data_IF_251055733880
#
_entry.id   IF_251055733880
#
_cell.length_a   1.000
_cell.length_b   1.000
_cell.length_c   1.000
_cell.angle_alpha   90.00
_cell.angle_beta   90.00
_cell.angle_gamma   90.00
#
_symmetry.space_group_name_H-M   'P 1'
#
loop_
_entity.id
_entity.type
_entity.pdbx_description
1 polymer ?
#
# COMPACT_ATOMS: atom_id res chain seq x y z
N UNK A 1 -14.23 -33.88 20.64
CA UNK A 1 -13.99 -33.72 19.14
C UNK A 1 -12.36 -32.98 18.49
N UNK A 2 -12.10 -34.11 17.52
CA UNK A 2 -10.83 -33.64 17.25
C UNK A 2 -10.73 -32.19 16.67
N UNK A 3 -9.53 -31.55 17.22
CA UNK A 3 -9.27 -30.53 16.61
C UNK A 3 -9.19 -29.61 14.38
N UNK A 4 -8.76 -31.07 14.28
CA UNK A 4 -8.79 -31.36 13.05
C UNK A 4 -8.91 -32.64 12.30
N UNK A 5 -9.45 -32.45 11.10
CA UNK A 5 -9.91 -33.81 10.03
C UNK A 5 -9.28 -33.55 9.05
N UNK A 6 -9.42 -34.81 8.47
CA UNK A 6 -8.54 -35.24 7.30
C UNK A 6 -9.40 -35.66 6.15
N UNK A 7 -10.13 -34.97 4.78
CA UNK A 7 -10.71 -35.90 3.80
C UNK A 7 -10.16 -37.13 3.28
N UNK A 8 -9.91 -37.79 3.55
CA UNK A 8 -9.14 -38.54 2.28
C UNK A 8 -9.29 -38.79 1.10
N UNK A 9 -10.80 -38.55 0.68
CA UNK A 9 -10.93 -38.16 -0.63
C UNK A 9 -10.24 -37.06 -1.37
N UNK A 10 -10.10 -35.88 -0.61
CA UNK A 10 -9.53 -34.73 -1.19
C UNK A 10 -8.64 -34.35 -0.79
N UNK A 11 -7.92 -34.58 0.25
CA UNK A 11 -6.65 -34.52 1.13
C UNK A 11 -6.74 -33.07 1.54
N UNK A 12 -7.89 -32.64 1.87
CA UNK A 12 -8.11 -31.10 2.35
C UNK A 12 -7.95 -31.65 3.84
N UNK A 13 -7.59 -30.73 4.91
CA UNK A 13 -7.39 -30.68 6.20
C UNK A 13 -8.22 -29.51 6.55
N UNK A 14 -9.17 -30.16 7.66
CA UNK A 14 -10.46 -29.13 8.21
C UNK A 14 -9.77 -28.84 9.61
N UNK A 15 -9.96 -27.70 10.15
CA UNK A 15 -9.81 -27.38 11.27
C UNK A 15 -11.26 -26.74 12.18
N UNK A 16 -11.65 -27.48 13.95
CA UNK A 16 -13.10 -26.98 13.81
C UNK A 16 -12.66 -25.44 14.76
N UNK A 17 -13.14 -24.83 14.28
CA UNK A 17 -13.63 -23.42 14.73
C UNK A 17 -15.17 -22.89 15.21
N UNK A 18 -14.90 -23.24 16.31
CA UNK A 18 -16.09 -23.03 17.18
C UNK A 18 -17.08 -24.57 16.90
N UNK A 19 -18.49 -24.35 16.29
CA UNK A 19 -19.22 -25.49 15.90
C UNK A 19 -18.85 -25.83 14.50
N UNK A 20 -18.46 -25.14 13.67
CA UNK A 20 -17.95 -25.18 12.10
C UNK A 20 -16.52 -26.37 11.94
N UNK A 21 -16.18 -26.88 10.72
CA UNK A 21 -14.91 -27.09 10.46
C UNK A 21 -15.20 -26.42 8.81
N UNK A 22 -13.56 -25.63 9.04
CA UNK A 22 -13.41 -24.77 7.75
C UNK A 22 -11.92 -25.94 7.35
N UNK A 23 -12.15 -25.14 6.14
CA UNK A 23 -10.60 -26.48 5.46
C UNK A 23 -9.76 -24.99 6.07
N UNK A 24 -8.75 -25.88 6.82
CA UNK A 24 -7.27 -25.89 6.94
C UNK A 24 -6.56 -25.21 6.25
N UNK A 25 -6.90 -24.47 5.37
CA UNK A 25 -5.85 -23.62 4.42
C UNK A 25 -4.43 -22.82 5.64
N UNK A 26 -3.02 -22.89 4.84
CA UNK A 26 -2.14 -22.05 5.16
C UNK A 26 -2.98 -20.36 5.07
N UNK A 27 -2.80 -19.78 6.52
CA UNK A 27 -3.09 -18.36 6.73
C UNK A 27 -2.29 -18.10 4.98
N UNK A 28 -3.27 -17.24 4.52
CA UNK A 28 -2.95 -16.35 3.54
C UNK A 28 -1.46 -15.52 4.43
N UNK A 29 -0.46 -15.47 3.94
CA UNK A 29 0.41 -14.58 4.80
C UNK A 29 -0.01 -13.36 5.13
N UNK A 30 -0.31 -12.96 6.07
CA UNK A 30 -0.95 -11.65 6.62
C UNK A 30 -0.43 -10.39 5.67
N UNK A 31 -1.21 -9.92 4.99
CA UNK A 31 -0.92 -8.89 4.10
C UNK A 31 -0.47 -7.63 4.51
N UNK A 32 0.73 -7.22 4.19
CA UNK A 32 1.20 -5.97 5.00
C UNK A 32 -0.18 -5.13 5.58
N UNK A 33 -0.64 -4.39 7.17
CA UNK A 33 -1.57 -4.05 7.07
C UNK A 33 -1.82 -2.57 6.48
N UNK A 34 -3.06 -2.45 5.92
CA UNK A 34 -2.94 -1.48 4.96
C UNK A 34 -4.10 -0.35 6.38
N UNK A 35 -3.44 0.74 6.49
CA UNK A 35 -3.98 2.00 7.22
C UNK A 35 -5.12 2.88 6.81
N UNK A 36 -5.16 4.01 7.38
CA UNK A 36 -6.28 4.75 6.84
C UNK A 36 -6.15 5.32 5.75
N UNK A 37 -5.02 5.84 5.30
CA UNK A 37 -4.80 6.46 4.34
C UNK A 37 -4.88 5.49 2.90
N UNK A 38 -4.15 4.10 3.41
CA UNK A 38 -4.46 3.05 2.15
C UNK A 38 -5.72 2.25 1.47
N UNK A 39 -6.61 2.92 2.46
CA UNK A 39 -8.25 1.87 3.20
C UNK A 39 -9.00 3.73 1.63
N UNK A 40 -8.43 4.65 2.41
CA UNK A 40 -9.02 6.00 1.84
C UNK A 40 -8.78 5.72 -0.04
N UNK A 41 -7.53 5.37 -0.52
CA UNK A 41 -7.23 5.42 -1.70
C UNK A 41 -7.86 4.04 -2.27
N UNK A 42 -8.02 3.25 -1.52
CA UNK A 42 -8.67 2.58 -1.92
C UNK A 42 -9.81 2.26 -2.09
N UNK A 43 -11.01 3.20 -1.64
CA UNK A 43 -12.23 3.59 -1.68
C UNK A 43 -12.05 4.61 -2.99
N UNK A 44 -11.08 5.26 -3.02
CA UNK A 44 -10.95 6.09 -4.45
C UNK A 44 -10.83 5.00 -6.07
N UNK A 45 -9.90 4.27 -5.92
CA UNK A 45 -9.17 3.99 -6.88
C UNK A 45 -10.43 2.57 -7.48
N UNK A 46 -11.86 2.38 -6.53
CA UNK A 46 -13.07 1.39 -6.39
C UNK A 46 -14.04 2.56 -7.67
N UNK A 47 -13.89 3.96 -6.75
CA UNK A 47 -14.94 4.38 -7.26
C UNK A 47 -14.54 4.90 -8.59
N UNK A 48 -13.38 5.88 -8.72
CA UNK A 48 -12.43 6.44 -9.91
C UNK A 48 -12.01 6.16 -11.07
N UNK A 49 -11.29 4.74 -10.36
CA UNK A 49 -9.63 4.08 -11.03
C UNK A 49 -10.47 2.87 -11.44
N UNK A 50 -11.16 2.07 -11.75
CA UNK A 50 -11.83 0.96 -11.59
C UNK A 50 -10.44 0.04 -12.74
N UNK A 51 -10.03 0.46 -13.74
CA UNK A 51 -9.10 0.31 -14.57
C UNK A 51 -8.20 -0.21 -13.68
N UNK A 52 -7.07 0.46 -13.18
CA UNK A 52 -6.25 0.10 -12.39
C UNK A 52 -6.53 -0.40 -11.10
N UNK A 53 -7.43 -0.41 -10.48
CA UNK A 53 -8.39 -1.18 -9.58
C UNK A 53 -8.06 -2.69 -9.97
N UNK A 54 -8.74 -2.73 -10.63
CA UNK A 54 -8.95 -4.42 -11.36
C UNK A 54 -6.87 -4.93 -12.06
N UNK A 55 -6.72 -4.17 -12.37
CA UNK A 55 -5.32 -4.91 -12.66
C UNK A 55 -4.26 -5.12 -11.57
N UNK A 56 -3.88 -3.78 -10.10
CA UNK A 56 -3.97 -4.46 -9.51
C UNK A 56 -4.35 -5.71 -8.70
N UNK A 57 -5.96 -5.48 -8.58
CA UNK A 57 -6.27 -7.06 -8.27
C UNK A 57 -6.23 -8.41 -8.95
N UNK A 58 -5.77 -7.99 -10.29
CA UNK A 58 -5.53 -9.36 -10.78
C UNK A 58 -3.84 -9.81 -10.75
N UNK A 59 -3.09 -8.83 -10.75
CA UNK A 59 -1.77 -9.07 -10.51
C UNK A 59 -1.35 -9.18 -8.80
N UNK A 60 -2.00 -9.76 -7.61
CA UNK A 60 -2.04 -9.89 -6.91
C UNK A 60 -1.54 -8.90 -5.93
N UNK A 61 -0.95 -7.42 -6.65
CA UNK A 61 -0.26 -6.42 -5.91
C UNK A 61 -1.12 -5.48 -5.17
N UNK A 62 -1.93 -5.83 -4.80
CA UNK A 62 -3.24 -4.71 -4.34
C UNK A 62 -2.62 -4.34 -3.08
N UNK A 63 -2.39 -5.04 -2.06
CA UNK A 63 -2.09 -5.12 -0.83
C UNK A 63 -0.72 -4.35 -0.53
N UNK A 64 0.04 -4.51 -1.29
CA UNK A 64 1.37 -4.50 -0.90
C UNK A 64 1.43 -2.97 -1.50
N UNK A 65 0.96 -2.55 -2.94
CA UNK A 65 0.95 -0.93 -3.30
C UNK A 65 0.14 0.40 -2.70
N UNK A 66 -1.25 -0.70 -1.70
CA UNK A 66 -1.79 0.27 -0.73
C UNK A 66 -1.10 0.26 0.45
N UNK A 67 -0.16 -0.93 0.68
CA UNK A 67 0.61 -0.54 2.33
C UNK A 67 1.62 0.35 2.02
N UNK A 68 2.33 0.26 0.84
CA UNK A 68 3.61 1.60 0.49
C UNK A 68 2.89 3.40 1.01
N UNK A 69 1.84 3.10 -0.28
CA UNK A 69 1.02 4.33 -0.39
C UNK A 69 0.78 4.35 1.37
N UNK A 70 0.29 3.71 2.08
CA UNK A 70 -0.06 4.15 3.21
C UNK A 70 1.42 4.76 4.35
N UNK A 71 2.81 4.22 4.12
CA UNK A 71 3.63 4.40 4.88
C UNK A 71 4.18 5.77 4.26
N UNK A 72 3.80 6.03 2.62
CA UNK A 72 4.69 7.27 2.32
C UNK A 72 3.23 8.23 2.55
N UNK A 73 1.96 8.19 2.73
CA UNK A 73 1.17 8.94 3.63
C UNK A 73 1.85 9.53 4.83
N UNK A 74 1.85 8.46 5.37
CA UNK A 74 2.50 8.36 7.56
C UNK A 74 3.58 9.64 7.36
N UNK A 75 4.61 9.69 6.22
CA UNK A 75 5.89 10.10 6.51
C UNK A 75 5.61 11.42 6.05
N UNK A 76 5.00 11.48 5.36
CA UNK A 76 4.40 12.85 4.84
C UNK A 76 3.76 13.85 5.14
N UNK A 77 2.56 12.94 6.34
CA UNK A 77 1.78 13.62 7.36
C UNK A 77 2.49 14.00 8.22
N UNK A 78 3.43 13.48 8.76
CA UNK A 78 4.30 13.34 10.40
C UNK A 78 5.29 15.15 9.81
N UNK A 79 6.00 14.81 8.66
CA UNK A 79 6.52 15.96 8.58
C UNK A 79 5.55 17.16 8.13
N UNK A 80 4.74 17.47 7.56
CA UNK A 80 3.95 18.40 7.42
C UNK A 80 3.08 18.86 8.54
N UNK A 81 3.12 18.17 9.64
CA UNK A 81 2.47 18.60 11.06
C UNK A 81 3.52 19.24 11.45
N UNK A 82 4.80 18.74 11.59
CA UNK A 82 5.78 19.64 12.26
C UNK A 82 6.13 20.84 11.94
N UNK A 83 6.46 21.06 10.84
CA UNK A 83 6.34 22.13 9.83
C UNK A 83 5.13 23.36 9.58
N UNK A 84 4.52 22.69 9.78
CA UNK A 84 3.31 23.64 10.29
C UNK A 84 3.06 23.98 11.42
N UNK A 85 3.07 23.34 12.45
CA UNK A 85 3.39 23.35 14.20
C UNK A 85 4.51 24.32 14.47
N UNK A 86 5.56 24.22 14.05
CA UNK A 86 7.37 25.31 13.93
C UNK A 86 5.95 26.42 13.67
N UNK A 87 5.62 26.54 12.36
CA UNK A 87 5.68 27.74 11.61
C UNK A 87 4.35 28.71 12.38
N UNK A 88 3.41 27.87 12.82
CA UNK A 88 2.10 28.36 13.93
C UNK A 88 2.67 28.80 15.15
N UNK A 89 3.83 28.17 15.52
CA UNK A 89 4.37 28.56 16.55
C UNK A 89 3.81 27.85 18.14
N UNK A 90 3.04 26.54 17.69
CA UNK A 90 2.65 25.32 18.54
C UNK A 90 3.59 24.53 19.36
N UNK A 91 3.52 25.43 20.66
CA UNK A 91 5.26 25.28 21.04
C UNK A 91 4.62 24.23 22.61
N UNK A 92 5.89 23.69 22.80
CA UNK A 92 5.11 23.39 24.51
C UNK A 92 5.21 24.25 25.58
N UNK A 93 5.50 25.83 25.15
CA UNK A 93 5.38 26.81 26.10
C UNK A 93 3.74 27.30 26.21
N UNK A 94 3.27 27.32 24.87
CA UNK A 94 1.93 27.46 24.53
C UNK A 94 1.18 26.51 25.32
N UNK A 95 1.25 24.99 25.24
CA UNK A 95 0.93 23.90 25.74
C UNK A 95 0.54 24.22 27.57
N UNK A 96 1.42 25.18 28.46
CA UNK A 96 1.50 25.30 29.68
C UNK A 96 0.85 26.29 29.85
N UNK A 97 1.09 27.17 28.90
CA UNK A 97 0.14 28.80 29.07
C UNK A 97 -1.43 28.21 28.78
N UNK A 98 -1.62 28.06 27.52
CA UNK A 98 -3.03 27.83 27.49
C UNK A 98 -3.22 26.79 26.56
N UNK A 99 -3.26 25.80 27.29
CA UNK A 99 -3.63 24.32 27.06
C UNK A 99 -5.08 24.11 25.84
N UNK A 100 -6.17 24.67 26.06
CA UNK A 100 -7.21 25.12 25.06
C UNK A 100 -6.70 25.71 23.84
N UNK A 101 -6.13 26.57 23.55
CA UNK A 101 -5.57 27.62 22.38
C UNK A 101 -4.31 26.51 21.87
N UNK A 102 -3.71 26.10 22.15
CA UNK A 102 -2.49 24.71 21.73
C UNK A 102 -3.48 23.70 20.83
N UNK A 103 -4.91 22.93 21.65
CA UNK A 103 -5.49 21.94 21.06
C UNK A 103 -5.92 22.62 19.92
N UNK A 104 -7.02 23.83 20.35
CA UNK A 104 -7.16 24.45 18.98
C UNK A 104 -5.82 24.36 17.77
N UNK A 105 -5.10 25.36 17.56
CA UNK A 105 -3.92 25.19 16.53
C UNK A 105 -3.70 23.68 15.99
N UNK A 106 -3.03 23.01 16.78
CA UNK A 106 -2.96 21.53 16.50
C UNK A 106 -3.53 20.72 15.79
N UNK A 107 -5.25 21.22 16.21
CA UNK A 107 -6.00 20.74 15.33
C UNK A 107 -6.36 21.38 14.09
N UNK A 108 -5.99 22.48 13.83
CA UNK A 108 -5.90 23.13 12.73
C UNK A 108 -4.48 22.90 11.88
N UNK A 109 -3.88 22.86 12.44
CA UNK A 109 -2.08 22.05 11.95
C UNK A 109 -2.67 20.85 11.04
N UNK A 110 -3.19 19.47 11.77
CA UNK A 110 -3.38 17.92 11.18
C UNK A 110 -4.82 18.27 10.47
N UNK A 111 -5.48 18.98 10.34
CA UNK A 111 -6.57 18.98 9.53
C UNK A 111 -5.61 18.99 8.21
N UNK A 112 -5.13 21.01 7.92
CA UNK A 112 -4.47 21.29 7.29
C UNK A 112 -3.72 20.47 6.68
N UNK A 113 -2.49 19.06 7.53
CA UNK A 113 -1.83 18.67 6.61
C UNK A 113 -2.57 17.01 6.43
N UNK A 114 -3.64 16.75 6.92
CA UNK A 114 -4.45 16.21 6.56
C UNK A 114 -5.02 16.24 4.95
N UNK A 115 -5.71 17.39 4.60
CA UNK A 115 -5.95 17.57 3.34
C UNK A 115 -5.12 17.49 2.35
N UNK A 116 -3.80 18.06 2.37
CA UNK A 116 -3.03 18.70 1.60
C UNK A 116 -2.47 16.73 1.08
N UNK A 117 -1.76 15.98 2.15
CA UNK A 117 -2.01 14.41 1.95
C UNK A 117 -2.78 13.98 1.32
N UNK A 118 -4.40 14.33 1.27
CA UNK A 118 -5.11 13.72 0.68
C UNK A 118 -5.34 13.95 -0.71
N UNK A 119 -5.18 15.33 -0.93
CA UNK A 119 -4.80 15.87 -2.33
C UNK A 119 -3.56 15.36 -2.92
N UNK A 120 -2.67 15.73 -2.70
CA UNK A 120 -1.50 15.52 -3.13
C UNK A 120 -0.95 14.20 -3.31
N UNK A 121 -1.66 12.78 -2.61
CA UNK A 121 -1.27 11.71 -2.47
C UNK A 121 -2.45 10.71 -3.01
N UNK A 122 -3.57 11.02 -2.19
CA UNK A 122 -4.66 9.87 -2.59
C UNK A 122 -5.00 10.47 -3.64
N UNK A 123 -5.41 11.68 -4.24
CA UNK A 123 -6.40 12.00 -5.59
C UNK A 123 -5.41 12.47 -6.44
N UNK A 124 -4.33 13.28 -6.14
CA UNK A 124 -3.69 12.76 -7.69
C UNK A 124 -3.06 12.40 -8.56
N UNK A 125 -2.93 10.82 -8.21
CA UNK A 125 -2.29 9.97 -8.61
C UNK A 125 -1.93 9.72 -9.86
N UNK A 126 -2.39 10.95 -10.48
CA UNK A 126 -1.70 10.74 -11.98
C UNK A 126 -0.55 10.21 -12.60
N UNK A 127 0.41 10.79 -11.73
CA UNK A 127 1.58 10.62 -11.53
C UNK A 127 2.34 9.47 -11.58
N UNK A 128 2.15 8.97 -10.01
CA UNK A 128 2.71 7.99 -9.63
C UNK A 128 2.76 6.63 -9.91
N UNK A 129 0.93 6.40 -10.60
CA UNK A 129 1.07 4.81 -10.73
C UNK A 129 1.58 4.54 -12.06
N UNK A 130 2.10 5.85 -12.97
CA UNK A 130 2.39 5.64 -14.15
C UNK A 130 4.24 5.51 -13.69
N UNK A 131 4.69 5.90 -12.57
CA UNK A 131 6.56 5.51 -12.54
C UNK A 131 6.72 4.16 -12.10
N UNK A 132 5.52 3.58 -11.59
CA UNK A 132 5.88 2.17 -10.83
C UNK A 132 5.39 1.51 -12.24
N UNK A 133 4.46 1.59 -13.02
CA UNK A 133 4.13 0.76 -14.27
C UNK A 133 5.31 1.19 -14.86
N UNK A 134 6.31 2.13 -15.47
CA UNK A 134 7.31 2.42 -16.15
C UNK A 134 8.19 1.37 -15.56
N UNK A 135 8.85 1.50 -14.23
CA UNK A 135 9.44 0.97 -13.76
C UNK A 135 9.49 -0.40 -13.58
N UNK A 136 8.43 -1.01 -13.90
CA UNK A 136 8.40 -2.11 -13.86
C UNK A 136 8.49 -3.19 -14.93
N UNK A 137 7.91 -2.55 -16.17
CA UNK A 137 7.98 -2.48 -17.60
C UNK A 137 9.47 -2.73 -17.82
N UNK A 138 10.11 -1.68 -17.36
CA UNK A 138 12.03 -1.67 -17.35
C UNK A 138 12.76 -3.03 -16.93
N UNK A 139 12.20 -3.27 -15.85
CA UNK A 139 12.39 -4.51 -15.05
C UNK A 139 12.20 -5.90 -16.04
N UNK A 140 10.87 -6.13 -16.55
CA UNK A 140 10.53 -7.16 -17.41
C UNK A 140 11.22 -7.10 -18.60
N UNK A 141 11.16 -5.83 -19.32
CA UNK A 141 12.19 -6.06 -20.73
C UNK A 141 13.71 -6.28 -20.55
N UNK A 142 14.50 -5.48 -19.08
CA UNK A 142 16.06 -5.89 -19.17
C UNK A 142 15.78 -7.44 -19.00
N UNK A 143 15.19 -8.57 -18.78
CA UNK A 143 15.08 -9.82 -18.32
C UNK A 143 15.49 -10.52 -19.30
N UNK A 144 14.52 -10.04 -20.33
CA UNK A 144 14.03 -10.65 -21.57
C UNK A 144 14.99 -10.58 -22.78
N UNK A 145 15.57 -9.29 -22.54
CA UNK A 145 17.06 -8.89 -23.16
C UNK A 145 18.40 -9.44 -23.42
N UNK A 146 18.40 -10.26 -21.89
CA UNK A 146 19.69 -11.05 -21.70
C UNK A 146 19.44 -12.48 -21.92
N UNK A 147 18.61 -13.13 -22.39
CA UNK A 147 18.60 -14.09 -23.33
C UNK A 147 18.46 -14.00 -24.22
N UNK A 148 18.71 -13.39 -25.31
CA UNK A 148 18.20 -13.41 -26.70
C UNK A 148 20.03 -12.99 -27.34
N UNK A 149 21.09 -13.11 -26.67
CA UNK A 149 22.58 -12.77 -27.29
C UNK A 149 23.12 -14.19 -27.12
N UNK A 150 23.10 -15.53 -27.34
CA UNK A 150 23.43 -16.15 -27.28
C UNK A 150 22.98 -16.86 -28.96
N UNK A 151 23.25 -16.50 -30.04
CA UNK A 151 23.18 -17.46 -31.34
C UNK A 151 23.09 -16.46 -32.43
N UNK A 152 24.27 -15.96 -32.38
CA UNK A 152 24.84 -15.55 -33.87
C UNK A 152 26.76 -15.97 -34.02
N UNK A 153 27.06 -16.81 -34.07
CA UNK A 153 27.99 -16.73 -34.34
C UNK A 153 28.53 -18.43 -35.49
N UNK A 154 28.55 -17.95 -36.51
CA UNK A 154 28.58 -19.18 -37.20
C UNK A 154 29.00 -18.25 -38.47
N UNK A 155 30.33 -18.50 -38.42
CA UNK A 155 31.04 -18.93 -39.89
C UNK A 155 31.06 -18.09 -41.59
N UNK A 156 32.06 -17.46 -41.14
CA UNK A 156 32.17 -16.85 -42.68
C UNK A 156 33.96 -17.54 -42.82
N UNK A 157 34.22 -18.34 -43.34
CA UNK A 157 35.38 -19.14 -43.85
C UNK A 157 35.10 -19.33 -45.04
N UNK A 158 35.54 -18.62 -46.07
CA UNK A 158 36.99 -19.57 -47.49
C UNK A 158 35.91 -18.68 -48.21
#
# INVERSE_FOLDING_TARGET
>A
MEKFITDERTGLQYELVGDYYLIAGEDEPEGRPIGIWGQRHLRYLKQHRKILYSELLISGNLNDYLADLNEQAEDMFSRLVKQLAEKEGVTESLKAENQMMWVQKMNNVRNTAMEVVSNDLIYALQTIGQAVVKQRRLFFFGKYSRSHKVLCTVEEGQ
#
